data_IF_382080308024
#
_entry.id   IF_382080308024
#
_cell.length_a   1.000
_cell.length_b   1.000
_cell.length_c   1.000
_cell.angle_alpha   90.00
_cell.angle_beta   90.00
_cell.angle_gamma   90.00
#
_symmetry.space_group_name_H-M   'P 1'
#
loop_
_entity.id
_entity.type
_entity.pdbx_description
1 polymer ?
#
# COMPACT_ATOMS: atom_id res chain seq x y z
N UNK A 1 -59.57 15.71 47.92
CA UNK A 1 -59.17 14.62 46.95
C UNK A 1 -58.75 15.74 45.79
N UNK A 2 -59.36 16.72 45.41
CA UNK A 2 -58.20 17.42 44.39
C UNK A 2 -57.15 18.08 44.69
N UNK A 3 -56.74 18.87 45.82
CA UNK A 3 -55.55 19.09 46.67
C UNK A 3 -54.46 17.50 46.21
N UNK A 4 -54.55 16.51 47.11
CA UNK A 4 -54.03 15.55 47.07
C UNK A 4 -53.10 14.80 45.95
N UNK A 5 -54.22 15.24 44.80
CA UNK A 5 -53.74 14.31 43.56
C UNK A 5 -52.77 15.72 42.67
N UNK A 6 -53.06 17.09 42.78
CA UNK A 6 -52.14 18.10 42.52
C UNK A 6 -50.65 17.86 43.41
N UNK A 7 -50.78 17.57 44.76
CA UNK A 7 -49.27 17.85 44.96
C UNK A 7 -49.04 16.02 44.44
N UNK A 8 -49.32 15.01 43.80
CA UNK A 8 -48.97 13.91 43.33
C UNK A 8 -48.24 14.27 42.22
N UNK A 9 -49.12 14.80 41.21
CA UNK A 9 -48.57 15.19 39.69
C UNK A 9 -47.36 16.08 40.22
N UNK A 10 -47.10 17.36 40.86
CA UNK A 10 -45.91 17.57 41.15
C UNK A 10 -44.91 17.28 41.65
N UNK A 11 -45.18 16.30 42.10
CA UNK A 11 -43.92 15.25 42.77
C UNK A 11 -43.49 14.31 41.61
N UNK A 12 -44.29 13.86 40.92
CA UNK A 12 -43.90 13.18 39.65
C UNK A 12 -43.09 13.85 38.38
N UNK A 13 -43.34 15.27 38.56
CA UNK A 13 -42.74 16.34 37.43
C UNK A 13 -41.82 16.89 38.01
N UNK A 14 -41.31 16.86 39.69
CA UNK A 14 -39.88 16.86 39.28
C UNK A 14 -38.92 15.83 39.26
N UNK A 15 -39.95 14.34 39.92
CA UNK A 15 -38.96 13.08 39.23
C UNK A 15 -38.25 13.12 37.81
N UNK A 16 -39.49 13.40 37.19
CA UNK A 16 -39.60 13.40 35.62
C UNK A 16 -38.53 14.42 34.71
N UNK A 17 -37.84 15.26 35.84
CA UNK A 17 -36.92 16.25 35.26
C UNK A 17 -35.21 15.31 35.67
N UNK A 18 -35.52 14.09 36.41
CA UNK A 18 -33.98 13.59 37.07
C UNK A 18 -33.72 12.27 36.39
N UNK A 19 -34.15 12.11 35.15
CA UNK A 19 -33.95 11.05 34.19
C UNK A 19 -33.85 11.71 32.58
N UNK A 20 -33.05 12.78 32.89
CA UNK A 20 -32.70 13.30 31.44
C UNK A 20 -30.89 13.16 31.87
N UNK A 21 -31.01 11.38 31.04
CA UNK A 21 -29.43 11.39 30.76
C UNK A 21 -28.96 12.36 30.06
N UNK A 22 -27.72 12.81 30.89
CA UNK A 22 -27.36 13.86 29.85
C UNK A 22 -26.14 13.70 28.67
N UNK A 23 -27.00 13.60 27.23
CA UNK A 23 -26.42 13.00 26.33
C UNK A 23 -25.60 14.78 25.65
N UNK A 24 -25.03 14.99 26.65
CA UNK A 24 -23.80 16.20 26.80
C UNK A 24 -23.00 15.62 26.39
N UNK A 25 -22.20 15.54 25.13
CA UNK A 25 -20.92 15.86 24.70
C UNK A 25 -20.60 16.54 25.52
N UNK A 26 -19.58 16.91 26.58
CA UNK A 26 -18.67 17.73 27.26
C UNK A 26 -17.96 18.65 26.15
N UNK A 27 -18.79 19.76 26.42
CA UNK A 27 -18.35 20.87 25.22
C UNK A 27 -16.52 20.58 24.90
N UNK A 28 -16.04 20.33 26.28
CA UNK A 28 -15.28 20.51 26.32
C UNK A 28 -13.68 19.35 25.70
N UNK A 29 -14.06 18.01 25.45
CA UNK A 29 -13.92 17.24 24.80
C UNK A 29 -12.83 18.02 23.15
N UNK A 30 -11.36 17.98 23.62
CA UNK A 30 -10.78 18.23 22.63
C UNK A 30 -10.36 17.19 21.61
N UNK A 31 -10.75 16.87 20.67
CA UNK A 31 -10.04 15.80 19.95
C UNK A 31 -9.24 16.19 18.52
N UNK A 32 -8.03 15.86 18.36
CA UNK A 32 -6.79 15.80 17.30
C UNK A 32 -6.86 14.80 16.63
N UNK A 33 -6.06 14.97 15.71
CA UNK A 33 -5.70 13.49 14.95
C UNK A 33 -3.85 14.63 14.15
N UNK A 34 -3.14 13.29 13.86
CA UNK A 34 -2.06 13.74 13.20
C UNK A 34 -1.47 12.90 13.10
N UNK A 35 -0.61 12.22 11.43
CA UNK A 35 -0.19 11.07 11.47
C UNK A 35 1.35 10.88 12.43
N UNK A 36 0.84 9.42 13.08
CA UNK A 36 1.83 8.78 13.65
C UNK A 36 3.05 8.52 13.09
N UNK A 37 3.17 8.10 11.94
CA UNK A 37 4.81 8.12 11.28
C UNK A 37 4.45 9.04 9.82
N UNK A 38 5.30 10.42 9.13
CA UNK A 38 4.80 10.16 7.63
C UNK A 38 6.20 9.46 6.71
N UNK A 39 5.24 8.69 5.63
CA UNK A 39 5.86 8.19 4.75
C UNK A 39 5.20 8.47 3.68
N UNK A 40 5.70 7.69 2.43
CA UNK A 40 5.21 7.59 1.26
C UNK A 40 3.85 6.62 0.71
N UNK A 41 3.27 7.58 0.96
CA UNK A 41 1.53 6.75 0.92
C UNK A 41 1.45 6.95 -0.79
N UNK A 42 0.91 5.08 -0.97
CA UNK A 42 0.03 4.62 -2.45
C UNK A 42 -1.55 4.34 -2.24
N UNK A 43 -2.14 4.35 -3.17
CA UNK A 43 -2.86 3.23 -3.27
C UNK A 43 -3.37 1.95 -2.87
N UNK A 44 -4.23 1.29 -2.35
CA UNK A 44 -3.85 0.09 -2.29
C UNK A 44 -3.74 -0.68 -0.59
N UNK A 45 -3.04 -2.36 -0.89
CA UNK A 45 -3.68 -2.67 0.32
C UNK A 45 -2.84 -2.76 1.18
N UNK A 46 -3.75 -2.72 2.62
CA UNK A 46 -3.39 -1.97 4.07
C UNK A 46 -2.00 -2.48 4.95
N UNK A 47 -1.49 -3.58 4.00
CA UNK A 47 -0.77 -4.23 4.99
C UNK A 47 0.81 -3.75 4.72
N UNK A 48 0.76 -3.32 3.25
CA UNK A 48 2.02 -3.54 2.51
C UNK A 48 2.51 -1.74 3.04
N UNK A 49 1.30 -1.23 2.68
CA UNK A 49 1.19 0.70 3.19
C UNK A 49 0.48 1.18 3.80
N UNK A 50 0.05 0.42 5.25
CA UNK A 50 -0.35 1.57 5.91
C UNK A 50 -0.39 2.83 6.10
N UNK A 51 -1.86 3.33 6.56
CA UNK A 51 -1.77 4.95 6.67
C UNK A 51 -2.10 5.06 7.87
N UNK A 52 -1.00 5.38 9.32
CA UNK A 52 -1.34 5.06 10.79
C UNK A 52 -1.61 6.55 11.41
N UNK A 53 -2.86 6.76 11.52
CA UNK A 53 -3.31 7.97 11.75
C UNK A 53 -3.27 8.05 13.90
N UNK A 54 -2.43 9.09 14.49
CA UNK A 54 -2.17 9.27 15.84
C UNK A 54 -3.22 10.06 16.37
N UNK A 55 -4.30 9.43 17.24
CA UNK A 55 -5.90 10.33 17.39
C UNK A 55 -5.09 10.80 19.21
N UNK A 56 -5.48 11.88 19.46
CA UNK A 56 -5.58 12.09 20.50
C UNK A 56 -7.13 12.73 21.12
N UNK A 57 -7.55 12.62 22.12
CA UNK A 57 -8.99 12.97 23.10
C UNK A 57 -8.35 13.41 24.43
N UNK A 58 -8.56 15.29 24.33
CA UNK A 58 -8.05 15.73 25.40
C UNK A 58 -9.26 16.35 25.91
N UNK A 59 -8.77 16.54 27.48
CA UNK A 59 -9.64 17.22 28.45
C UNK A 59 -9.26 18.63 28.55
N UNK A 60 -9.58 19.41 27.90
CA UNK A 60 -9.47 20.71 27.88
C UNK A 60 -10.00 21.89 28.76
N UNK A 61 -10.93 21.12 29.49
CA UNK A 61 -12.45 21.38 30.63
C UNK A 61 -12.10 21.53 31.80
N UNK A 62 -12.59 22.06 32.65
CA UNK A 62 -12.92 22.11 34.08
C UNK A 62 -13.51 20.92 34.88
N UNK A 63 -14.25 19.95 34.39
CA UNK A 63 -14.76 19.07 34.90
C UNK A 63 -14.25 17.13 34.32
N UNK A 64 -13.95 16.39 35.25
CA UNK A 64 -13.89 15.14 34.36
C UNK A 64 -14.48 14.81 32.99
N UNK A 65 -14.08 14.39 32.20
CA UNK A 65 -14.12 14.15 30.65
C UNK A 65 -14.71 12.15 30.61
N UNK A 66 -15.72 11.94 30.86
CA UNK A 66 -16.21 10.28 30.77
C UNK A 66 -16.44 10.09 29.40
N UNK A 67 -15.86 9.02 28.57
CA UNK A 67 -16.41 8.19 27.43
C UNK A 67 -15.78 6.61 27.62
N UNK A 68 -16.98 5.96 25.91
CA UNK A 68 -17.05 4.43 26.00
C UNK A 68 -15.72 4.53 25.29
N UNK A 69 -14.49 3.80 25.33
CA UNK A 69 -13.91 3.03 24.02
C UNK A 69 -14.22 2.17 23.81
N UNK A 70 -14.62 1.72 22.77
CA UNK A 70 -14.55 0.00 21.87
C UNK A 70 -13.31 -0.80 22.10
N UNK A 71 -13.30 -1.94 22.04
CA UNK A 71 -12.31 -2.69 22.20
C UNK A 71 -11.95 -2.57 20.46
N UNK A 72 -12.72 -2.75 19.98
CA UNK A 72 -12.88 -2.68 18.16
C UNK A 72 -13.29 -1.40 18.09
N UNK A 73 -11.89 -0.08 17.79
CA UNK A 73 -12.02 0.91 17.47
C UNK A 73 -12.96 1.47 16.19
N UNK A 74 -13.22 0.67 15.60
CA UNK A 74 -14.32 1.09 14.70
C UNK A 74 -15.58 1.06 15.07
N UNK A 75 -16.23 1.00 16.13
CA UNK A 75 -17.09 1.76 16.99
C UNK A 75 -16.84 2.67 17.86
N UNK A 76 -16.01 2.82 17.97
CA UNK A 76 -15.35 4.93 18.67
C UNK A 76 -15.26 5.65 17.63
N UNK A 77 -14.91 5.60 16.51
CA UNK A 77 -14.81 6.49 15.67
C UNK A 77 -14.83 6.12 14.03
N UNK A 78 -14.95 7.00 13.51
CA UNK A 78 -14.88 7.10 12.03
C UNK A 78 -14.13 8.27 11.32
N UNK A 79 -13.61 8.02 10.25
CA UNK A 79 -12.90 8.82 9.53
C UNK A 79 -13.70 9.11 8.15
N UNK A 80 -13.92 10.53 7.81
CA UNK A 80 -14.43 11.40 6.87
C UNK A 80 -13.72 11.78 5.80
N UNK A 81 -13.56 11.21 4.67
CA UNK A 81 -12.31 11.79 3.68
C UNK A 81 -12.89 12.11 2.72
N UNK A 82 -12.68 13.15 1.91
CA UNK A 82 -12.62 13.79 0.98
C UNK A 82 -11.78 14.14 -0.16
N UNK A 83 -11.65 14.26 -1.37
CA UNK A 83 -11.29 14.71 -2.21
C UNK A 83 -11.03 15.83 -2.71
N UNK A 84 -9.99 16.29 -3.33
CA UNK A 84 -10.23 17.93 -3.97
C UNK A 84 -11.47 18.26 -4.60
N UNK A 85 -12.64 17.75 -5.25
CA UNK A 85 -13.61 18.09 -5.43
C UNK A 85 -14.91 17.66 -4.47
N UNK A 86 -14.20 17.47 -2.96
CA UNK A 86 -15.38 17.81 -1.74
C UNK A 86 -16.54 16.72 -1.96
N UNK A 87 -15.87 15.69 -2.76
CA UNK A 87 -16.46 14.30 -3.05
C UNK A 87 -15.71 13.25 -1.55
N UNK A 88 -17.18 12.58 -0.78
CA UNK A 88 -16.49 11.81 0.12
C UNK A 88 -16.42 10.18 -0.60
N UNK A 89 -15.23 9.76 0.01
CA UNK A 89 -14.82 8.38 -0.36
C UNK A 89 -15.08 7.23 0.14
N UNK A 90 -15.34 6.34 0.22
CA UNK A 90 -16.00 4.89 0.32
C UNK A 90 -15.77 4.48 1.28
N UNK A 91 -16.58 3.76 2.16
CA UNK A 91 -15.76 3.05 3.06
C UNK A 91 -15.70 1.25 2.68
N UNK A 92 -14.80 0.93 3.45
CA UNK A 92 -14.72 -0.34 3.35
C UNK A 92 -15.32 -1.34 3.58
N UNK A 93 -15.43 -2.64 2.97
CA UNK A 93 -16.70 -3.49 3.18
C UNK A 93 -16.39 -4.00 4.28
N UNK A 94 -15.34 -4.46 4.83
CA UNK A 94 -14.57 -4.71 6.31
C UNK A 94 -15.19 -3.77 7.49
N UNK A 95 -15.23 -2.76 7.17
CA UNK A 95 -16.06 -1.59 7.76
C UNK A 95 -17.81 -1.70 8.63
N UNK A 96 -18.23 -1.76 6.95
CA UNK A 96 -19.32 -1.71 6.64
C UNK A 96 -20.43 -3.10 6.91
N UNK A 97 -19.04 -4.23 6.97
CA UNK A 97 -19.96 -5.73 7.15
C UNK A 97 -19.57 -5.67 8.91
N UNK A 98 -18.58 -5.20 9.60
CA UNK A 98 -18.61 -5.36 10.81
C UNK A 98 -19.78 -4.29 11.55
N UNK A 99 -19.93 -3.14 11.12
CA UNK A 99 -21.34 -2.01 11.76
C UNK A 99 -22.71 -3.22 11.40
N UNK A 100 -22.56 -3.32 10.34
CA UNK A 100 -24.07 -4.11 10.06
C UNK A 100 -24.32 -5.13 10.74
N UNK A 101 -23.56 -5.80 11.22
CA UNK A 101 -23.50 -7.29 12.43
C UNK A 101 -24.19 -7.21 13.24
N UNK A 102 -25.07 -7.74 13.69
CA UNK A 102 -25.97 -7.09 14.97
C UNK A 102 -24.58 -8.21 16.60
N UNK A 103 -23.58 -7.70 16.96
CA UNK A 103 -22.67 -8.14 18.09
C UNK A 103 -22.74 -7.26 19.09
N UNK A 104 -22.77 -7.87 20.01
CA UNK A 104 -22.32 -7.39 21.57
C UNK A 104 -20.50 -6.37 21.20
N UNK A 105 -20.88 -5.21 21.09
CA UNK A 105 -20.19 -4.15 21.18
C UNK A 105 -18.79 -4.53 22.84
N UNK A 106 -17.44 -4.74 22.91
CA UNK A 106 -16.85 -4.84 24.50
C UNK A 106 -16.46 -3.48 24.37
N UNK A 107 -16.41 -2.33 25.50
CA UNK A 107 -15.87 -1.00 25.82
C UNK A 107 -15.45 -1.20 26.99
N UNK A 108 -14.54 -0.22 27.32
CA UNK A 108 -14.12 -0.03 28.83
C UNK A 108 -14.86 1.95 28.81
N UNK A 109 -14.98 2.16 29.76
CA UNK A 109 -15.28 3.64 30.11
C UNK A 109 -14.00 4.15 30.18
N UNK A 110 -13.44 5.46 29.99
CA UNK A 110 -12.09 6.00 30.54
C UNK A 110 -12.58 7.38 30.70
N UNK A 111 -11.83 7.89 31.89
CA UNK A 111 -12.44 9.17 32.67
C UNK A 111 -10.45 10.28 32.82
N UNK A 112 -11.01 11.09 31.97
CA UNK A 112 -9.70 12.21 31.73
C UNK A 112 -10.42 13.33 32.82
N UNK A 113 -9.10 13.60 33.79
CA UNK A 113 -9.28 14.68 34.50
C UNK A 113 -8.96 15.94 33.93
N UNK A 114 -9.22 16.94 34.26
CA UNK A 114 -8.62 18.30 33.42
C UNK A 114 -7.23 18.77 33.45
N UNK A 115 -6.70 18.66 31.48
CA UNK A 115 -5.31 18.93 31.41
C UNK A 115 -5.20 16.98 30.68
N UNK A 116 -5.85 16.06 31.29
CA UNK A 116 -4.99 15.00 30.73
C UNK A 116 -5.67 14.66 29.50
N UNK A 117 -4.99 13.75 28.49
CA UNK A 117 -5.21 13.01 27.48
C UNK A 117 -5.10 11.61 26.93
N UNK A 118 -5.80 11.09 26.32
CA UNK A 118 -5.72 10.09 25.94
C UNK A 118 -5.08 9.75 24.36
N UNK A 119 -3.99 8.70 23.68
CA UNK A 119 -4.20 8.90 22.62
C UNK A 119 -4.13 7.33 22.25
N UNK A 120 -4.20 7.02 20.43
CA UNK A 120 -3.88 5.79 20.23
C UNK A 120 -3.80 5.89 19.06
N UNK A 121 -3.29 4.66 18.08
CA UNK A 121 -3.20 4.82 16.81
C UNK A 121 -3.92 3.50 16.35
N UNK A 122 -4.34 4.71 14.44
CA UNK A 122 -5.56 3.30 13.80
C UNK A 122 -4.94 3.33 12.45
N UNK A 123 -5.49 2.38 11.86
CA UNK A 123 -5.07 2.41 10.31
C UNK A 123 -6.22 3.19 9.48
N UNK A 124 -5.84 4.27 8.71
CA UNK A 124 -7.09 4.86 7.94
C UNK A 124 -7.58 3.99 7.19
N UNK A 125 -6.71 2.79 6.33
CA UNK A 125 -7.17 2.17 4.99
C UNK A 125 -7.90 0.97 6.00
N UNK A 126 -8.36 0.88 6.91
CA UNK A 126 -9.20 -0.06 7.08
C UNK A 126 -10.61 0.27 7.41
N UNK A 127 -10.54 1.81 6.86
CA UNK A 127 -12.04 2.53 7.03
C UNK A 127 -12.54 2.47 5.81
N UNK A 128 -11.42 3.60 4.56
CA UNK A 128 -11.83 3.92 3.66
C UNK A 128 -11.37 3.46 2.59
N UNK A 129 -11.86 3.28 1.65
CA UNK A 129 -11.39 2.95 0.39
C UNK A 129 -10.66 3.90 -0.27
N UNK A 130 -9.01 3.78 -0.80
CA UNK A 130 -7.90 4.66 -1.32
C UNK A 130 -7.63 4.19 -2.53
N UNK A 131 -8.21 4.32 -3.81
CA UNK A 131 -8.01 3.52 -4.90
C UNK A 131 -7.42 4.35 -5.64
N UNK A 132 -7.43 5.90 -5.55
CA UNK A 132 -6.47 6.30 -6.62
C UNK A 132 -5.92 7.67 -5.83
N UNK A 133 -4.61 7.69 -6.74
CA UNK A 133 -3.49 8.89 -6.54
C UNK A 133 -3.95 10.45 -6.40
N UNK A 134 -4.16 10.90 -5.43
CA UNK A 134 -4.56 12.31 -5.00
C UNK A 134 -4.02 13.08 -3.66
N UNK A 135 -4.82 14.23 -3.91
CA UNK A 135 -4.44 15.00 -2.36
C UNK A 135 -5.77 14.66 -1.56
N UNK A 136 -6.12 14.17 -0.33
CA UNK A 136 -7.35 14.09 0.34
C UNK A 136 -6.87 14.77 1.88
N UNK A 137 -8.51 15.24 1.80
CA UNK A 137 -8.31 15.89 3.30
C UNK A 137 -9.34 14.75 4.44
N UNK A 138 -8.37 14.47 5.21
CA UNK A 138 -8.94 13.59 6.13
C UNK A 138 -9.57 14.06 7.29
N UNK A 139 -10.77 13.87 8.25
CA UNK A 139 -11.59 14.38 9.31
C UNK A 139 -11.98 13.18 9.74
N UNK A 140 -11.75 13.13 11.19
CA UNK A 140 -12.24 11.93 12.22
C UNK A 140 -13.56 12.33 13.00
N UNK A 141 -14.52 11.86 13.21
CA UNK A 141 -15.10 11.29 14.22
C UNK A 141 -15.25 10.85 15.19
N UNK A 142 -15.10 11.46 16.75
CA UNK A 142 -14.96 10.79 17.73
C UNK A 142 -16.64 10.53 18.39
N UNK A 143 -16.63 9.23 18.62
CA UNK A 143 -18.40 8.83 19.65
C UNK A 143 -18.03 8.52 20.80
N UNK A 144 -18.37 9.67 21.64
CA UNK A 144 -17.95 9.14 23.00
C UNK A 144 -18.72 8.08 23.82
N UNK A 145 -20.18 8.04 23.22
CA UNK A 145 -21.14 7.17 23.66
C UNK A 145 -21.29 5.83 22.64
N UNK A 146 -20.49 5.65 22.00
CA UNK A 146 -19.97 4.30 20.49
C UNK A 146 -20.81 5.03 19.51
N UNK A 147 -20.58 4.22 18.16
CA UNK A 147 -21.22 4.51 16.70
C UNK A 147 -22.77 4.57 16.48
N UNK A 148 -23.16 4.16 17.73
CA UNK A 148 -24.48 3.43 17.52
C UNK A 148 -25.71 4.65 17.50
N UNK A 149 -24.65 5.91 18.26
CA UNK A 149 -25.68 7.07 18.90
C UNK A 149 -24.68 8.16 17.59
N UNK A 150 -24.93 7.64 16.37
CA UNK A 150 -24.12 9.01 14.65
C UNK A 150 -24.55 10.42 15.41
N UNK A 151 -25.59 10.58 15.77
CA UNK A 151 -25.49 12.34 16.28
C UNK A 151 -25.13 13.16 17.53
N UNK A 152 -24.31 12.31 17.79
CA UNK A 152 -23.41 12.45 19.37
C UNK A 152 -21.90 12.10 18.75
N UNK A 153 -21.12 13.49 18.29
CA UNK A 153 -19.49 12.81 17.94
C UNK A 153 -19.29 14.37 18.16
N UNK A 154 -18.07 14.45 18.37
CA UNK A 154 -16.57 15.59 18.13
C UNK A 154 -15.87 14.91 16.93
N UNK A 155 -15.67 16.34 16.25
CA UNK A 155 -14.94 16.06 14.92
C UNK A 155 -13.50 16.72 15.19
N UNK A 156 -12.58 16.07 14.78
CA UNK A 156 -10.49 16.13 14.39
C UNK A 156 -10.89 17.44 13.28
N UNK A 157 -9.33 18.05 14.45
CA UNK A 157 -8.78 18.44 13.03
C UNK A 157 -8.66 18.21 11.97
N UNK A 158 -8.64 18.67 10.24
CA UNK A 158 -8.77 18.23 9.01
C UNK A 158 -7.20 18.16 8.58
N UNK A 159 -6.75 16.70 7.92
CA UNK A 159 -5.12 16.53 7.76
C UNK A 159 -5.33 16.60 6.11
N UNK A 160 -4.41 17.05 5.80
CA UNK A 160 -3.81 16.74 4.08
C UNK A 160 -3.11 15.62 3.95
N UNK A 161 -3.59 14.51 3.34
CA UNK A 161 -2.69 13.35 3.07
C UNK A 161 -3.02 13.38 1.20
N UNK A 162 -1.13 13.22 1.42
CA UNK A 162 -0.71 12.91 -0.27
C UNK A 162 -0.93 11.72 -0.68
N UNK A 163 -1.83 11.15 -1.25
CA UNK A 163 -1.45 9.49 -1.94
C UNK A 163 -1.20 9.91 -3.15
N UNK A 164 0.42 9.40 -3.34
CA UNK A 164 1.06 9.58 -4.74
C UNK A 164 0.75 8.59 -5.39
N UNK A 165 0.53 8.10 -6.61
CA UNK A 165 0.75 7.00 -7.67
C UNK A 165 1.85 5.74 -6.84
N UNK A 166 1.30 4.58 -6.68
CA UNK A 166 2.01 3.57 -6.43
C UNK A 166 3.66 3.54 -7.23
N UNK A 167 4.55 3.25 -6.45
CA UNK A 167 6.07 3.56 -7.62
C UNK A 167 6.00 2.74 -9.19
N UNK A 168 4.85 1.87 -9.11
CA UNK A 168 4.77 1.44 -10.74
C UNK A 168 3.53 2.32 -11.41
N UNK A 169 2.97 3.26 -10.97
CA UNK A 169 2.05 4.25 -11.66
C UNK A 169 2.63 5.26 -11.83
N UNK A 170 4.06 5.53 -10.50
CA UNK A 170 4.42 6.77 -10.34
C UNK A 170 6.26 6.88 -11.38
N UNK A 171 5.99 5.97 -11.63
CA UNK A 171 6.90 5.63 -12.63
C UNK A 171 6.91 6.20 -14.22
N UNK A 172 5.09 5.77 -14.31
CA UNK A 172 3.97 6.45 -15.36
C UNK A 172 4.33 7.86 -15.80
N UNK A 173 4.69 8.69 -14.73
CA UNK A 173 4.28 10.43 -14.85
C UNK A 173 6.04 10.91 -14.70
N UNK A 174 6.74 10.82 -15.60
CA UNK A 174 7.50 12.12 -16.51
C UNK A 174 6.44 13.14 -16.80
N UNK A 175 7.02 14.22 -16.74
CA UNK A 175 6.90 15.63 -16.45
C UNK A 175 6.23 15.71 -18.33
N UNK A 176 5.61 17.10 -18.14
CA UNK A 176 4.19 17.20 -19.20
C UNK A 176 4.37 17.30 -20.46
N UNK A 177 4.49 16.75 -21.34
CA UNK A 177 3.83 17.53 -22.77
C UNK A 177 2.83 16.70 -23.42
N UNK A 178 0.97 17.06 -23.21
CA UNK A 178 0.04 16.13 -24.03
C UNK A 178 -0.21 15.01 -23.41
N UNK A 179 -1.62 14.52 -23.20
CA UNK A 179 -2.29 14.67 -23.33
C UNK A 179 -2.33 12.90 -24.66
N UNK A 180 -1.87 11.40 -24.18
CA UNK A 180 -2.98 10.67 -24.87
C UNK A 180 -2.46 8.87 -24.57
N UNK A 181 -3.54 8.16 -23.77
CA UNK A 181 -3.36 6.89 -23.54
C UNK A 181 -2.39 5.99 -22.63
N UNK A 182 -2.90 5.19 -22.05
CA UNK A 182 -2.47 4.15 -21.50
C UNK A 182 -2.01 2.90 -21.96
N UNK A 183 -0.50 3.33 -22.52
CA UNK A 183 0.40 2.76 -23.18
C UNK A 183 0.74 1.25 -22.46
N UNK A 184 -0.22 0.44 -22.28
CA UNK A 184 0.83 -1.49 -22.44
C UNK A 184 2.27 -1.35 -22.44
N UNK A 185 2.94 -1.28 -21.40
CA UNK A 185 4.43 -1.41 -21.86
C UNK A 185 4.65 -2.59 -22.89
N UNK A 186 4.97 -2.17 -23.92
CA UNK A 186 5.41 -2.97 -24.62
C UNK A 186 7.02 -3.17 -25.40
N UNK A 187 7.30 -3.99 -25.43
CA UNK A 187 8.62 -4.54 -26.26
C UNK A 187 8.31 -3.66 -27.30
N UNK A 188 9.85 -2.76 -27.40
CA UNK A 188 10.41 -1.71 -28.79
C UNK A 188 11.14 -2.61 -29.16
N UNK A 189 11.28 -2.38 -30.88
CA UNK A 189 12.13 -2.79 -32.15
C UNK A 189 13.65 -2.38 -31.75
N UNK A 190 14.21 -2.65 -30.76
CA UNK A 190 15.66 -1.28 -30.63
C UNK A 190 16.82 -2.80 -30.29
N UNK A 191 17.82 -2.28 -30.41
CA UNK A 191 19.25 -3.25 -30.69
C UNK A 191 19.22 -3.67 -29.98
N UNK A 192 19.90 -5.06 -29.79
CA UNK A 192 20.47 -6.24 -29.11
C UNK A 192 20.88 -5.64 -27.88
N UNK A 193 22.01 -4.90 -28.11
CA UNK A 193 22.70 -3.77 -27.12
C UNK A 193 21.86 -3.15 -26.18
N UNK A 194 20.78 -2.53 -26.95
CA UNK A 194 20.11 -2.21 -26.18
C UNK A 194 18.74 -2.63 -25.07
N UNK A 195 18.76 -3.76 -25.40
CA UNK A 195 17.61 -4.55 -25.01
C UNK A 195 18.89 -5.04 -23.36
N UNK A 196 19.67 -5.90 -23.80
CA UNK A 196 20.32 -5.82 -22.66
C UNK A 196 20.51 -4.80 -21.49
N UNK A 197 21.39 -3.61 -22.40
CA UNK A 197 21.34 -2.52 -21.17
C UNK A 197 20.11 -1.49 -20.71
N UNK A 198 19.07 -2.12 -21.34
CA UNK A 198 17.31 -1.77 -21.03
C UNK A 198 17.49 -2.15 -19.43
N UNK A 199 17.42 -3.88 -20.06
CA UNK A 199 17.56 -5.11 -18.73
C UNK A 199 18.23 -4.70 -17.60
N UNK A 200 19.51 -4.69 -17.81
CA UNK A 200 20.33 -4.15 -16.80
C UNK A 200 19.79 -2.60 -16.08
N UNK A 201 19.88 -2.08 -16.62
CA UNK A 201 18.94 -0.36 -15.96
C UNK A 201 17.53 -0.75 -15.03
N UNK A 202 16.85 -1.65 -16.11
CA UNK A 202 15.75 -1.72 -15.29
C UNK A 202 15.67 -2.46 -13.90
N UNK A 203 16.95 -3.58 -13.87
CA UNK A 203 17.36 -4.13 -12.45
C UNK A 203 17.71 -3.38 -11.32
N UNK A 204 18.86 -2.13 -11.53
CA UNK A 204 19.29 -1.42 -11.17
C UNK A 204 18.23 -0.83 -10.22
N UNK A 205 17.33 -0.14 -10.84
CA UNK A 205 16.09 0.89 -10.70
C UNK A 205 14.88 -0.03 -9.90
N UNK A 206 15.22 -1.46 -9.96
CA UNK A 206 14.10 -2.14 -9.46
C UNK A 206 13.11 -2.26 -10.04
N UNK A 207 12.98 -2.05 -11.31
CA UNK A 207 11.32 -1.67 -12.36
C UNK A 207 11.35 -3.13 -12.96
N UNK A 208 10.56 -4.15 -12.04
CA UNK A 208 10.42 -5.66 -12.60
C UNK A 208 9.63 -5.54 -13.87
N UNK A 209 8.76 -5.25 -13.92
CA UNK A 209 8.02 -4.99 -15.48
C UNK A 209 9.17 -4.71 -16.31
N UNK A 210 9.50 -3.50 -16.17
CA UNK A 210 10.55 -3.20 -17.53
C UNK A 210 12.07 -4.39 -17.76
N UNK A 211 12.03 -5.11 -16.25
CA UNK A 211 13.25 -5.92 -16.17
C UNK A 211 12.99 -7.19 -16.96
N UNK A 212 11.72 -7.83 -16.67
CA UNK A 212 11.15 -8.57 -17.66
C UNK A 212 10.79 -8.50 -19.00
N UNK A 213 10.61 -7.82 -19.43
CA UNK A 213 10.10 -6.64 -20.56
C UNK A 213 10.83 -8.15 -22.09
N UNK A 214 11.58 -7.64 -21.78
CA UNK A 214 12.65 -8.52 -23.03
C UNK A 214 13.26 -9.93 -22.81
N UNK A 215 12.96 -10.46 -21.47
CA UNK A 215 13.22 -11.63 -20.92
C UNK A 215 12.23 -12.74 -20.95
N UNK A 216 12.63 -13.63 -22.23
CA UNK A 216 12.04 -15.06 -22.41
C UNK A 216 12.04 -16.08 -20.81
N UNK A 217 11.35 -15.60 -20.16
CA UNK A 217 11.40 -16.70 -18.96
C UNK A 217 10.73 -18.14 -19.16
N UNK A 218 10.33 -18.16 -20.05
CA UNK A 218 10.22 -19.81 -20.57
C UNK A 218 11.18 -20.34 -20.81
N UNK A 219 12.37 -19.68 -21.88
CA UNK A 219 13.71 -20.11 -21.94
C UNK A 219 14.14 -20.26 -20.54
N UNK A 220 14.27 -19.14 -20.04
CA UNK A 220 15.23 -18.85 -18.92
C UNK A 220 14.90 -20.05 -17.54
N UNK A 221 13.35 -19.79 -17.87
CA UNK A 221 13.01 -21.56 -16.28
C UNK A 221 13.34 -22.64 -16.60
N UNK A 222 13.95 -22.67 -18.39
CA UNK A 222 13.94 -24.11 -18.75
C UNK A 222 15.66 -24.34 -18.64
N UNK A 223 16.16 -23.58 -18.59
CA UNK A 223 17.80 -23.79 -18.24
C UNK A 223 18.03 -24.41 -17.02
N UNK A 224 17.23 -24.88 -16.31
CA UNK A 224 17.49 -26.01 -15.32
C UNK A 224 16.92 -27.41 -15.56
N UNK A 225 17.48 -28.21 -15.72
CA UNK A 225 17.11 -29.80 -16.18
C UNK A 225 15.83 -30.40 -15.50
N UNK A 226 15.94 -29.91 -13.97
CA UNK A 226 14.15 -30.75 -13.25
C UNK A 226 13.28 -29.75 -14.12
N UNK A 227 13.28 -27.91 -13.99
CA UNK A 227 12.31 -27.72 -14.23
C UNK A 227 11.77 -27.95 -15.80
N UNK A 228 12.98 -27.74 -16.68
CA UNK A 228 12.33 -28.12 -18.07
C UNK A 228 11.81 -29.52 -17.90
N UNK A 229 11.88 -30.66 -17.70
CA UNK A 229 11.46 -32.24 -17.35
C UNK A 229 9.89 -31.70 -16.81
N UNK A 230 9.73 -31.03 -15.57
CA UNK A 230 8.32 -30.48 -15.32
C UNK A 230 7.95 -29.65 -16.46
N UNK A 231 8.15 -28.44 -17.01
CA UNK A 231 7.41 -27.84 -17.65
C UNK A 231 6.94 -28.47 -19.09
N UNK A 232 7.45 -29.78 -19.37
CA UNK A 232 7.41 -30.10 -20.52
C UNK A 232 5.78 -31.23 -20.33
N UNK A 233 6.27 -31.69 -19.18
CA UNK A 233 4.91 -32.79 -19.18
C UNK A 233 3.64 -32.20 -18.04
N UNK A 234 3.72 -30.65 -17.96
CA UNK A 234 2.32 -30.46 -17.47
C UNK A 234 1.45 -29.56 -18.71
N UNK A 235 0.13 -29.82 -18.84
CA UNK A 235 -1.08 -28.84 -19.43
C UNK A 235 -0.27 -27.32 -19.84
N UNK A 236 -0.84 -26.78 -20.90
CA UNK A 236 -0.62 -25.12 -21.34
C UNK A 236 -1.16 -24.11 -19.91
N UNK A 237 -2.13 -24.30 -19.15
CA UNK A 237 -2.65 -23.85 -17.95
C UNK A 237 -1.77 -24.06 -16.64
N UNK A 238 -0.99 -25.27 -16.76
CA UNK A 238 0.22 -25.19 -15.77
C UNK A 238 1.36 -24.49 -15.78
N UNK A 239 1.70 -24.94 -17.54
CA UNK A 239 2.55 -23.98 -17.65
C UNK A 239 2.73 -22.25 -17.76
N UNK A 240 1.52 -21.82 -18.05
CA UNK A 240 1.49 -20.26 -17.53
C UNK A 240 1.44 -19.81 -16.45
N UNK A 241 0.90 -21.38 -15.38
CA UNK A 241 0.90 -20.69 -13.48
C UNK A 241 2.27 -21.06 -13.18
N UNK A 242 3.26 -21.87 -14.13
CA UNK A 242 4.67 -22.19 -13.52
C UNK A 242 5.62 -21.04 -13.98
N UNK A 243 5.36 -20.57 -15.46
CA UNK A 243 5.96 -18.99 -15.47
C UNK A 243 6.03 -18.08 -14.49
N UNK A 244 4.29 -17.43 -14.06
CA UNK A 244 4.23 -16.68 -13.08
C UNK A 244 4.89 -16.98 -11.92
N UNK A 245 4.77 -17.99 -11.40
CA UNK A 245 5.11 -18.42 -9.99
C UNK A 245 6.75 -18.04 -10.00
N UNK A 246 7.48 -18.55 -11.35
CA UNK A 246 8.94 -18.13 -11.72
C UNK A 246 9.34 -17.19 -11.80
N UNK A 247 8.25 -16.32 -11.93
CA UNK A 247 8.52 -14.48 -12.37
C UNK A 247 8.43 -14.45 -10.75
N UNK A 248 7.81 -14.85 -9.91
CA UNK A 248 6.89 -14.42 -8.52
C UNK A 248 8.58 -14.90 -7.69
N UNK A 249 9.26 -15.74 -7.51
CA UNK A 249 10.07 -16.23 -7.17
C UNK A 249 11.43 -15.30 -7.98
N UNK A 250 11.45 -15.47 -8.76
CA UNK A 250 12.85 -14.49 -9.35
C UNK A 250 12.73 -12.88 -8.15
N UNK A 251 11.20 -12.26 -8.67
CA UNK A 251 11.43 -11.16 -7.54
C UNK A 251 11.49 -11.09 -6.73
N UNK A 252 11.34 -12.15 -5.57
CA UNK A 252 11.58 -12.20 -4.36
C UNK A 252 13.05 -12.61 -4.27
N UNK A 253 14.09 -12.77 -5.02
CA UNK A 253 15.30 -13.30 -5.03
C UNK A 253 15.27 -14.38 -4.33
N UNK A 254 14.40 -15.73 -4.43
CA UNK A 254 14.30 -17.01 -3.65
C UNK A 254 15.58 -18.11 -4.52
N UNK A 255 15.49 -17.61 -6.05
CA UNK A 255 16.22 -18.77 -6.84
C UNK A 255 16.92 -17.63 -8.17
N UNK A 256 17.95 -18.42 -8.49
CA UNK A 256 18.94 -18.27 -9.90
C UNK A 256 19.67 -16.38 -9.66
N UNK A 257 20.25 -16.51 -8.76
CA UNK A 257 20.60 -15.01 -7.96
C UNK A 257 21.05 -14.24 -9.06
N UNK A 258 21.75 -15.31 -10.00
CA UNK A 258 22.99 -14.62 -11.26
C UNK A 258 21.82 -13.39 -11.99
N UNK A 259 21.08 -14.21 -13.07
CA UNK A 259 20.27 -12.99 -13.46
C UNK A 259 19.34 -12.04 -12.57
N UNK A 260 18.99 -11.94 -11.64
CA UNK A 260 18.82 -11.07 -11.38
C UNK A 260 19.41 -9.90 -9.96
N UNK A 261 20.76 -10.35 -10.02
CA UNK A 261 21.74 -10.00 -9.34
C UNK A 261 21.49 -8.12 -9.54
N UNK A 262 22.24 -7.38 -9.20
CA UNK A 262 22.27 -5.78 -8.73
C UNK A 262 23.18 -5.07 -9.03
N UNK A 263 24.20 -5.32 -10.36
CA UNK A 263 25.68 -4.88 -10.56
C UNK A 263 25.62 -3.12 -9.87
N UNK A 264 26.57 -2.66 -9.26
CA UNK A 264 26.92 -1.16 -9.26
C UNK A 264 26.90 -0.23 -10.46
N UNK A 265 27.68 -1.15 -11.18
CA UNK A 265 27.94 -0.14 -12.53
C UNK A 265 27.89 -1.64 -13.81
N UNK A 266 27.83 -1.26 -15.09
CA UNK A 266 28.04 -1.94 -16.06
C UNK A 266 29.10 -1.43 -17.20
N UNK A 267 29.65 -2.10 -18.32
CA UNK A 267 29.57 -1.83 -19.54
C UNK A 267 29.47 -3.05 -20.69
N UNK A 268 29.94 -2.42 -21.55
CA UNK A 268 28.98 -3.32 -22.88
C UNK A 268 30.31 -3.48 -23.09
N UNK A 269 31.13 -4.65 -23.26
CA UNK A 269 32.00 -5.19 -24.46
C UNK A 269 32.56 -5.02 -25.54
N UNK A 270 31.02 -6.51 -26.25
CA UNK A 270 31.08 -6.67 -27.31
C UNK A 270 29.43 -7.02 -27.76
N UNK A 271 28.77 -6.03 -28.49
CA UNK A 271 27.65 -7.49 -29.43
C UNK A 271 27.70 -7.54 -30.85
N UNK A 272 27.60 -8.90 -30.44
CA UNK A 272 27.30 -9.79 -32.26
C UNK A 272 25.78 -10.31 -32.33
N UNK A 273 25.54 -9.41 -33.51
CA UNK A 273 24.57 -10.38 -33.70
C UNK A 273 23.82 -10.49 -35.45
N UNK A 274 23.45 -11.36 -35.62
CA UNK A 274 22.85 -11.63 -37.13
C UNK A 274 21.40 -10.86 -37.51
N UNK A 275 20.36 -11.96 -38.34
CA UNK A 275 18.96 -11.15 -38.57
C UNK A 275 18.47 -11.81 -37.28
N UNK A 276 18.92 -12.69 -36.48
CA UNK A 276 18.07 -13.83 -35.52
C UNK A 276 18.34 -14.09 -34.74
N UNK A 277 19.71 -14.41 -34.15
CA UNK A 277 20.50 -14.55 -32.98
C UNK A 277 21.34 -13.66 -32.74
N UNK A 278 22.05 -12.88 -31.60
CA UNK A 278 23.01 -12.22 -31.31
C UNK A 278 23.57 -12.81 -29.66
N UNK A 279 24.53 -11.84 -29.53
CA UNK A 279 25.39 -12.28 -28.15
C UNK A 279 25.41 -10.91 -27.49
N UNK A 280 25.60 -10.14 -26.15
CA UNK A 280 25.89 -9.44 -26.19
C UNK A 280 27.10 -9.59 -24.46
N UNK A 281 27.72 -9.18 -24.40
CA UNK A 281 29.02 -9.33 -23.63
C UNK A 281 28.90 -8.23 -22.67
N UNK A 282 28.89 -8.21 -21.50
CA UNK A 282 29.10 -7.04 -20.76
C UNK A 282 29.53 -7.63 -19.37
N UNK A 283 30.64 -6.41 -19.25
CA UNK A 283 31.47 -6.56 -17.59
C UNK A 283 30.76 -5.76 -16.30
N UNK A 284 30.37 -6.82 -15.51
CA UNK A 284 29.42 -6.19 -14.17
C UNK A 284 30.23 -6.23 -13.09
N UNK A 285 30.03 -4.99 -12.50
CA UNK A 285 30.55 -4.74 -11.26
C UNK A 285 29.50 -5.24 -9.89
N UNK A 286 30.01 -5.97 -9.13
CA UNK A 286 29.14 -6.07 -7.65
C UNK A 286 29.93 -5.85 -6.34
N UNK A 287 29.34 -4.21 -5.84
CA UNK A 287 29.97 -3.83 -4.89
C UNK A 287 29.33 -4.68 -3.47
N UNK A 288 30.61 -5.42 -2.83
CA UNK A 288 30.23 -5.50 -1.54
C UNK A 288 31.01 -4.95 -0.54
N UNK A 289 30.43 -4.93 0.97
CA UNK A 289 30.72 -4.20 1.96
C UNK A 289 32.67 -4.03 1.87
N UNK A 290 33.51 -5.19 1.36
CA UNK A 290 35.21 -4.73 1.48
C UNK A 290 35.94 -5.44 0.09
N UNK A 291 35.22 -5.60 -0.94
CA UNK A 291 35.50 -5.95 -2.32
C UNK A 291 34.88 -5.46 -3.38
N UNK A 292 35.06 -5.65 -4.36
CA UNK A 292 34.65 -5.78 -5.89
C UNK A 292 34.48 -7.05 -6.38
N UNK A 293 33.28 -7.85 -6.50
CA UNK A 293 33.75 -8.57 -7.80
C UNK A 293 33.20 -7.93 -9.12
N UNK A 294 33.96 -8.58 -10.11
CA UNK A 294 34.23 -8.15 -11.46
C UNK A 294 33.86 -9.89 -12.09
N UNK A 295 32.39 -9.73 -13.08
CA UNK A 295 31.92 -10.77 -13.84
C UNK A 295 31.62 -10.66 -15.01
N UNK A 296 31.85 -11.15 -16.44
CA UNK A 296 31.60 -11.29 -17.81
C UNK A 296 30.39 -11.84 -17.71
N UNK A 297 29.11 -11.20 -17.71
CA UNK A 297 27.74 -11.53 -18.54
C UNK A 297 27.97 -11.90 -19.84
N UNK A 298 27.91 -13.49 -20.55
CA UNK A 298 27.36 -13.27 -22.00
C UNK A 298 25.91 -13.70 -22.46
N UNK A 299 25.24 -12.25 -22.88
CA UNK A 299 23.82 -12.38 -22.42
C UNK A 299 23.40 -12.55 -24.40
N UNK A 300 22.79 -13.67 -24.36
CA UNK A 300 22.41 -14.45 -25.90
C UNK A 300 20.45 -14.08 -25.75
N UNK A 301 20.36 -13.53 -26.89
CA UNK A 301 19.17 -12.98 -27.85
C UNK A 301 19.08 -13.62 -29.05
N UNK A 302 17.74 -13.41 -29.01
CA UNK A 302 16.69 -13.65 -30.19
C UNK A 302 16.12 -13.07 -30.68
N UNK A 303 15.90 -12.54 -32.04
CA UNK A 303 15.31 -11.74 -32.85
C UNK A 303 13.42 -12.68 -33.30
N UNK A 304 12.47 -11.97 -32.65
CA UNK A 304 11.42 -12.57 -32.76
C UNK A 304 9.80 -11.63 -33.31
N UNK A 305 9.35 -11.74 -34.46
CA UNK A 305 8.73 -10.43 -34.48
C UNK A 305 9.12 -9.62 -34.35
N UNK A 306 10.28 -8.80 -34.83
CA UNK A 306 11.04 -7.68 -34.75
C UNK A 306 11.39 -7.04 -33.23
N UNK A 307 11.40 -7.77 -32.18
CA UNK A 307 11.71 -7.73 -30.89
C UNK A 307 12.50 -8.81 -30.78
N UNK A 308 14.19 -8.00 -29.99
CA UNK A 308 15.17 -9.04 -29.25
C UNK A 308 14.92 -9.43 -27.98
N UNK A 309 14.59 -10.63 -27.66
CA UNK A 309 14.22 -11.28 -26.17
C UNK A 309 15.36 -11.93 -25.98
N UNK A 310 16.26 -11.68 -24.61
CA UNK A 310 17.32 -12.53 -23.60
C UNK A 310 16.39 -13.67 -23.58
N UNK A 311 17.14 -14.93 -24.05
CA UNK A 311 16.54 -16.26 -23.80
C UNK A 311 17.94 -17.19 -23.07
N UNK A 312 18.38 -16.71 -22.97
CA UNK A 312 19.76 -17.87 -22.27
C UNK A 312 21.00 -16.50 -21.88
N UNK A 313 21.78 -16.59 -20.68
CA UNK A 313 22.79 -15.83 -20.56
C UNK A 313 24.03 -16.86 -19.63
N UNK A 314 25.34 -16.72 -20.08
CA UNK A 314 26.31 -16.95 -19.40
C UNK A 314 27.35 -16.25 -18.24
N UNK A 315 27.70 -16.90 -17.23
CA UNK A 315 28.39 -15.80 -16.40
C UNK A 315 29.92 -16.43 -16.12
N UNK A 316 30.83 -15.85 -15.98
CA UNK A 316 32.31 -15.99 -15.41
C UNK A 316 33.05 -15.07 -14.68
N UNK A 317 33.30 -15.49 -14.06
CA UNK A 317 33.99 -14.96 -12.64
C UNK A 317 35.50 -14.31 -13.10
N UNK A 318 35.49 -13.15 -13.40
CA UNK A 318 36.92 -12.60 -13.62
C UNK A 318 37.54 -11.85 -12.27
N UNK A 319 37.27 -12.14 -11.29
CA UNK A 319 38.17 -12.34 -9.73
C UNK A 319 37.59 -10.89 -8.81
N UNK A 320 37.94 -10.96 -8.19
CA UNK A 320 37.71 -9.42 -7.10
C UNK A 320 38.65 -8.25 -7.13
N UNK A 321 38.31 -7.33 -6.97
CA UNK A 321 39.09 -5.41 -7.15
C UNK A 321 38.70 -5.24 -5.82
#
# INVERSE_FOLDING_TARGET
MKRTVLAIIAIFSIFAHSVSAQNNIPPDADVSIKFYDRTMYYPGEVESNPVYIHVTVANNGSDTLRFKLADDRMFSIDFSVFNVRNSRLSDTEALTRKRTTNRTVYFREISLEPGESYSFVENLKHYVQIDNPSVYYVEMNFYPELYRNKTNYVSSNRLSLEIRPSPSAAASTAIPVHSSSAAVLRPEEIGPDKVVEQTIIARQKSLWDQFFLYINLEEILKRDPSRRRRYNNVSADERERMIASYKADLMQQRIDHDIVAIPSRFEIETTMYSKTDGSVKVLEWFDNNTFTEKKRYTYYVRQRDGIWEIYDYTVDNLGTE
#
